data_IF_365669833718
#
_entry.id   IF_365669833718
#
_cell.length_a   1.000
_cell.length_b   1.000
_cell.length_c   1.000
_cell.angle_alpha   90.00
_cell.angle_beta   90.00
_cell.angle_gamma   90.00
#
_symmetry.space_group_name_H-M   'P 1'
#
loop_
_entity.id
_entity.type
_entity.pdbx_description
1 polymer ?
#
# COMPACT_ATOMS: atom_id res chain seq x y z
N UNK A 1 -2.07 13.97 -1.79
CA UNK A 1 -2.00 13.50 -2.87
C UNK A 1 -1.74 14.19 -4.52
N UNK A 2 -2.19 15.36 -4.59
CA UNK A 2 -1.78 16.48 -5.47
C UNK A 2 -0.77 16.95 -5.07
N UNK A 3 0.20 17.21 -6.05
CA UNK A 3 1.27 17.90 -6.05
C UNK A 3 1.19 19.47 -5.92
N UNK A 4 1.84 20.31 -5.25
CA UNK A 4 1.74 21.74 -5.71
C UNK A 4 3.49 22.39 -5.93
N UNK A 5 3.42 22.95 -7.37
CA UNK A 5 4.64 23.71 -7.91
C UNK A 5 5.09 24.55 -6.76
N UNK A 6 6.45 25.39 -6.79
CA UNK A 6 7.11 26.14 -6.32
C UNK A 6 7.61 25.57 -5.17
N UNK A 7 9.24 26.25 -4.66
CA UNK A 7 9.99 25.54 -3.40
C UNK A 7 10.81 24.52 -4.32
N UNK A 8 10.56 23.51 -3.75
CA UNK A 8 11.42 21.96 -4.81
C UNK A 8 10.90 21.47 -5.91
N UNK A 9 9.44 22.00 -6.24
CA UNK A 9 9.23 21.21 -7.56
C UNK A 9 9.01 22.09 -8.64
N UNK A 10 8.87 22.10 -9.61
CA UNK A 10 8.61 22.72 -10.76
C UNK A 10 7.08 23.28 -10.87
N UNK A 11 6.45 24.40 -11.17
CA UNK A 11 5.38 25.34 -11.28
C UNK A 11 4.32 24.19 -12.33
N UNK A 12 4.64 23.23 -13.09
CA UNK A 12 3.99 22.66 -14.11
C UNK A 12 3.27 21.72 -13.17
N UNK A 13 3.93 21.08 -12.80
CA UNK A 13 3.69 19.96 -11.76
C UNK A 13 2.10 20.19 -10.69
N UNK A 14 2.12 21.56 -11.03
CA UNK A 14 0.48 21.59 -9.75
C UNK A 14 -0.40 20.86 -10.48
N UNK A 15 -1.41 20.19 -9.54
CA UNK A 15 -2.61 19.59 -9.77
C UNK A 15 -2.13 18.28 -10.41
N UNK A 16 -0.80 18.10 -10.88
CA UNK A 16 -0.34 16.50 -10.95
C UNK A 16 -0.65 15.46 -9.68
N UNK A 17 0.27 14.23 -9.67
CA UNK A 17 0.89 13.24 -8.72
C UNK A 17 1.96 12.68 -8.80
N UNK A 18 2.55 12.22 -8.21
CA UNK A 18 3.54 11.04 -8.93
C UNK A 18 2.45 9.54 -8.40
N UNK A 19 3.10 8.89 -9.49
CA UNK A 19 2.15 7.44 -9.68
C UNK A 19 3.27 6.66 -9.25
N UNK A 20 2.88 5.37 -8.49
CA UNK A 20 3.86 4.23 -8.68
C UNK A 20 2.98 3.14 -8.86
N UNK A 21 3.33 2.17 -9.66
CA UNK A 21 2.95 1.17 -10.15
C UNK A 21 3.96 -0.31 -9.82
N UNK A 22 3.26 -1.22 -9.30
CA UNK A 22 4.36 -2.26 -8.59
C UNK A 22 4.14 -3.49 -9.22
N UNK A 23 3.72 -4.18 -10.13
CA UNK A 23 3.93 -5.83 -10.51
C UNK A 23 4.11 -6.56 -9.65
N UNK A 24 3.10 -7.14 -8.19
CA UNK A 24 3.73 -7.90 -7.64
C UNK A 24 2.74 -9.28 -7.34
N UNK A 25 4.09 -9.99 -7.70
CA UNK A 25 3.70 -11.96 -7.77
C UNK A 25 3.03 -12.62 -6.34
N UNK A 26 1.99 -13.10 -5.95
CA UNK A 26 1.78 -13.75 -4.87
C UNK A 26 2.16 -15.33 -5.28
N UNK A 27 2.68 -15.81 -3.60
CA UNK A 27 2.78 -17.22 -3.96
C UNK A 27 1.71 -18.06 -3.22
N UNK A 28 0.32 -18.28 -4.00
CA UNK A 28 -0.83 -18.56 -3.32
C UNK A 28 -0.86 -20.09 -2.84
N UNK A 29 -0.16 -20.85 -3.47
CA UNK A 29 -0.03 -22.38 -2.86
C UNK A 29 0.71 -22.58 -1.31
N UNK A 30 1.65 -21.39 -1.50
CA UNK A 30 2.38 -21.72 -0.16
C UNK A 30 1.50 -20.54 1.03
N UNK A 31 1.25 -19.56 0.45
CA UNK A 31 0.15 -18.62 1.37
C UNK A 31 -1.09 -19.74 1.95
N UNK A 32 -1.86 -20.23 1.05
CA UNK A 32 -2.60 -21.56 1.52
C UNK A 32 -2.39 -22.22 2.50
N UNK A 33 -1.29 -22.80 2.58
CA UNK A 33 -0.70 -23.97 3.63
C UNK A 33 -0.22 -22.99 4.93
N UNK A 34 -0.35 -21.93 5.42
CA UNK A 34 -0.04 -20.84 6.14
C UNK A 34 -1.65 -20.99 7.43
N UNK A 35 -1.40 -21.23 8.44
CA UNK A 35 -2.44 -20.78 9.36
C UNK A 35 -3.39 -19.45 9.12
N UNK A 36 -5.01 -19.26 9.16
CA UNK A 36 -5.67 -18.10 9.19
C UNK A 36 -4.93 -17.28 10.18
N UNK A 37 -4.91 -17.82 11.47
CA UNK A 37 -3.89 -17.03 12.54
C UNK A 37 -3.40 -16.21 12.24
N UNK A 38 -1.92 -17.02 11.39
CA UNK A 38 -1.01 -16.35 10.66
C UNK A 38 -0.70 -15.37 10.08
N UNK A 39 -1.62 -15.55 8.80
CA UNK A 39 -2.15 -14.95 7.81
C UNK A 39 -3.12 -13.38 8.13
N UNK A 40 -3.48 -13.60 9.27
CA UNK A 40 -4.06 -12.14 9.84
C UNK A 40 -2.82 -11.34 10.75
N UNK A 41 -2.12 -11.88 11.75
CA UNK A 41 -0.98 -11.55 12.00
C UNK A 41 0.60 -11.08 11.09
N UNK A 42 0.53 -11.61 9.66
CA UNK A 42 1.05 -11.24 8.88
C UNK A 42 0.71 -9.68 8.45
N UNK A 43 -0.65 -9.35 7.96
CA UNK A 43 -1.57 -7.89 8.02
C UNK A 43 -2.04 -7.31 9.02
N UNK A 44 -2.26 -7.84 10.10
CA UNK A 44 -2.57 -7.28 11.29
C UNK A 44 -4.33 -6.81 11.77
N UNK A 45 -4.82 -7.41 10.18
CA UNK A 45 -6.47 -7.39 10.30
C UNK A 45 -6.92 -8.58 10.36
N UNK A 46 -7.93 -9.09 11.01
CA UNK A 46 -9.41 -10.19 10.36
C UNK A 46 -9.60 -10.37 9.06
N UNK A 47 -9.53 -11.66 8.96
CA UNK A 47 -9.90 -11.70 7.23
C UNK A 47 -10.81 -11.95 6.53
N UNK A 48 -11.99 -12.09 7.69
CA UNK A 48 -13.21 -12.52 7.49
C UNK A 48 -13.97 -11.09 7.39
N UNK A 49 -13.94 -10.21 8.24
CA UNK A 49 -14.36 -8.79 8.32
C UNK A 49 -13.47 -7.92 7.84
N UNK A 50 -12.35 -7.93 8.10
CA UNK A 50 -11.41 -6.69 7.91
C UNK A 50 -11.14 -5.87 8.97
N UNK A 51 -11.45 -6.00 9.80
CA UNK A 51 -11.42 -5.26 11.20
C UNK A 51 -10.15 -5.37 11.73
N UNK A 52 -9.60 -4.39 12.58
CA UNK A 52 -8.32 -4.36 13.32
C UNK A 52 -8.40 -5.96 14.40
N UNK A 53 -6.94 -6.36 14.25
CA UNK A 53 -6.85 -7.72 15.13
C UNK A 53 -7.24 -6.80 16.56
N UNK A 54 -7.67 -7.69 17.62
CA UNK A 54 -8.23 -7.40 18.89
C UNK A 54 -8.56 -8.51 19.57
N UNK A 55 -8.13 -8.53 20.96
CA UNK A 55 -8.27 -9.64 22.09
C UNK A 55 -7.00 -10.43 21.93
N UNK A 56 -6.91 -11.70 22.53
CA UNK A 56 -5.54 -12.28 21.88
C UNK A 56 -5.72 -12.86 20.61
N UNK A 57 -4.51 -13.70 20.41
CA UNK A 57 -4.49 -14.61 19.13
C UNK A 57 -5.33 -15.29 18.90
N UNK A 58 -6.32 -15.24 17.76
CA UNK A 58 -7.00 -16.28 17.24
C UNK A 58 -8.40 -16.40 18.25
N UNK A 59 -8.56 -15.06 18.80
CA UNK A 59 -10.15 -14.50 19.31
C UNK A 59 -10.43 -13.65 18.57
N UNK A 60 -11.97 -14.06 17.91
CA UNK A 60 -12.71 -12.74 17.39
C UNK A 60 -13.31 -12.29 18.19
N UNK A 61 -13.40 -10.41 18.36
CA UNK A 61 -14.12 -9.94 19.29
C UNK A 61 -15.19 -9.20 18.55
N UNK A 62 -16.39 -9.45 18.69
CA UNK A 62 -17.62 -8.94 17.99
C UNK A 62 -17.54 -7.12 18.07
N UNK A 63 -18.38 -6.84 17.22
CA UNK A 63 -18.57 -5.28 17.10
C UNK A 63 -17.51 -4.62 16.62
N UNK A 64 -16.09 -5.10 16.00
CA UNK A 64 -15.42 -4.13 15.08
C UNK A 64 -15.39 -4.36 13.39
N UNK A 65 -15.18 -2.86 13.14
CA UNK A 65 -15.69 -2.57 11.67
C UNK A 65 -14.11 -2.52 11.08
N UNK A 66 -14.77 -2.87 9.66
CA UNK A 66 -13.58 -2.54 8.49
C UNK A 66 -12.63 -1.69 8.78
N UNK A 67 -13.37 -0.74 8.68
CA UNK A 67 -12.41 1.10 8.81
C UNK A 67 -12.17 1.76 10.27
N UNK A 68 -12.94 0.65 11.11
CA UNK A 68 -12.04 0.85 12.08
C UNK A 68 -10.86 1.39 12.59
N UNK A 69 -10.12 2.26 12.90
CA UNK A 69 -8.34 2.57 13.50
C UNK A 69 -8.48 1.27 14.55
N UNK A 70 -6.99 0.77 14.33
CA UNK A 70 -6.30 -0.24 15.32
C UNK A 70 -5.99 0.90 16.52
N UNK A 71 -5.83 0.49 17.79
CA UNK A 71 -5.65 1.04 19.19
C UNK A 71 -4.06 1.12 19.47
N UNK A 72 -3.16 0.76 18.63
CA UNK A 72 -1.79 0.67 18.75
C UNK A 72 -1.07 0.73 20.30
N UNK A 73 -1.86 2.12 20.27
CA UNK A 73 -1.50 3.08 21.84
C UNK A 73 -1.93 1.76 23.17
N UNK A 74 -3.11 0.79 22.59
CA UNK A 74 -2.80 0.40 23.78
C UNK A 74 -2.46 -1.14 23.66
N UNK A 75 -1.43 -1.61 22.61
CA UNK A 75 -0.89 -2.94 22.21
C UNK A 75 0.55 -2.11 22.08
N UNK A 76 1.44 -1.56 23.06
CA UNK A 76 2.68 -1.38 22.43
C UNK A 76 3.91 -2.04 22.75
N UNK A 77 3.90 -3.38 22.62
CA UNK A 77 4.65 -4.62 22.48
C UNK A 77 3.92 -5.37 21.31
N UNK A 78 2.87 -5.27 20.78
CA UNK A 78 2.92 -5.82 19.38
C UNK A 78 1.91 -7.63 20.10
N UNK A 79 1.49 -7.31 21.63
CA UNK A 79 0.69 -8.55 21.64
C UNK A 79 -1.13 -9.02 20.83
N UNK A 80 -1.15 -8.01 20.45
CA UNK A 80 -2.66 -8.48 19.51
C UNK A 80 -2.52 -8.16 18.18
N UNK A 81 -1.55 -7.05 17.82
CA UNK A 81 -1.19 -6.94 16.05
C UNK A 81 0.07 -6.72 16.34
N UNK A 82 0.95 -7.28 15.78
CA UNK A 82 2.61 -7.96 15.85
C UNK A 82 2.68 -6.00 15.19
N UNK A 83 3.94 -6.08 15.94
CA UNK A 83 5.02 -4.82 15.65
C UNK A 83 5.66 -4.83 14.16
N UNK A 84 5.90 -6.61 13.61
CA UNK A 84 5.87 -6.48 12.14
C UNK A 84 4.94 -6.73 11.17
N UNK A 85 3.66 -6.50 11.69
CA UNK A 85 2.73 -6.77 10.67
C UNK A 85 2.78 -4.89 9.70
N UNK A 86 1.81 -5.83 8.49
CA UNK A 86 1.88 -5.24 7.34
C UNK A 86 1.46 -3.51 7.32
N UNK A 87 -0.03 -3.68 8.25
CA UNK A 87 -0.77 -2.44 8.29
C UNK A 87 0.01 -1.39 9.22
N UNK A 88 0.46 -2.27 10.26
CA UNK A 88 1.01 -1.41 12.05
C UNK A 88 2.38 -0.73 10.98
N UNK A 89 3.38 -1.41 10.43
CA UNK A 89 4.22 -0.81 10.09
C UNK A 89 4.42 -0.16 8.62
N UNK A 90 3.57 0.32 7.63
CA UNK A 90 2.99 0.95 6.66
C UNK A 90 2.06 1.93 7.64
N UNK A 91 1.57 1.76 8.41
CA UNK A 91 0.94 3.26 9.21
C UNK A 91 1.02 2.98 10.61
N UNK A 92 1.92 3.61 11.35
CA UNK A 92 1.50 3.03 13.02
C UNK A 92 0.33 4.28 13.35
N UNK A 93 -0.23 4.77 12.82
CA UNK A 93 -1.32 6.11 13.58
C UNK A 93 -0.53 6.68 15.06
N UNK A 94 0.47 7.10 15.15
CA UNK A 94 1.15 7.86 16.22
C UNK A 94 1.02 9.21 15.83
N UNK A 95 0.55 9.64 14.48
CA UNK A 95 1.02 10.89 14.31
C UNK A 95 1.58 11.60 13.81
N UNK A 96 3.21 10.69 13.79
CA UNK A 96 4.19 10.52 12.97
C UNK A 96 4.22 10.16 11.64
N UNK A 97 3.27 9.49 11.06
CA UNK A 97 3.22 8.78 9.70
C UNK A 97 2.05 10.21 9.00
N UNK A 98 1.63 10.80 9.70
CA UNK A 98 0.29 11.54 8.68
C UNK A 98 0.87 12.13 7.17
N UNK A 99 2.14 12.90 7.27
CA UNK A 99 2.71 13.12 6.09
C UNK A 99 3.11 12.19 4.83
N UNK A 100 3.67 10.86 5.31
CA UNK A 100 3.76 9.81 4.50
C UNK A 100 2.23 8.87 3.70
N UNK A 101 1.11 9.74 4.52
CA UNK A 101 0.06 8.64 3.73
C UNK A 101 -0.27 8.78 2.34
N UNK A 102 -0.71 7.99 1.61
CA UNK A 102 -0.72 7.42 0.21
C UNK A 102 -1.92 6.96 -0.06
N UNK A 103 -2.56 7.03 -1.33
CA UNK A 103 -3.59 6.81 -1.95
C UNK A 103 -3.62 5.81 -2.66
N UNK A 104 -4.03 4.35 -2.39
CA UNK A 104 -3.91 3.03 -3.11
C UNK A 104 -4.98 2.69 -3.63
N UNK A 105 -4.69 2.32 -4.88
CA UNK A 105 -5.84 2.49 -5.69
C UNK A 105 -5.70 0.66 -6.61
N UNK A 106 -5.11 0.17 -6.19
CA UNK A 106 -4.48 -1.43 -6.62
C UNK A 106 -5.80 -2.18 -7.34
N UNK A 107 -5.32 -3.19 -8.16
CA UNK A 107 -5.76 -4.64 -9.07
C UNK A 107 -5.67 -5.89 -8.77
N UNK A 108 -5.88 -6.84 -8.60
CA UNK A 108 -5.58 -7.96 -8.71
C UNK A 108 -5.26 -8.28 -9.93
N UNK A 109 -4.36 -9.17 -10.70
CA UNK A 109 -3.99 -9.49 -11.87
C UNK A 109 -4.25 -11.43 -11.80
N UNK A 110 -4.55 -11.80 -13.13
CA UNK A 110 -4.46 -13.29 -13.22
C UNK A 110 -3.97 -13.67 -14.40
N UNK A 111 -2.62 -13.96 -14.61
CA UNK A 111 -2.23 -14.26 -16.25
C UNK A 111 -1.93 -15.65 -16.54
N UNK A 112 -2.15 -16.87 -15.44
CA UNK A 112 -2.44 -18.48 -16.27
C UNK A 112 -1.34 -19.07 -15.36
N UNK A 113 -0.53 -19.90 -15.77
CA UNK A 113 -0.11 -21.09 -14.83
C UNK A 113 1.61 -20.90 -15.52
N UNK A 114 2.50 -20.31 -14.56
CA UNK A 114 3.91 -21.10 -15.03
C UNK A 114 4.16 -22.22 -15.47
N UNK A 115 5.31 -22.35 -16.38
CA UNK A 115 6.09 -23.80 -16.15
C UNK A 115 6.46 -24.30 -15.64
N UNK A 116 6.38 -24.20 -14.04
CA UNK A 116 6.38 -25.24 -12.87
C UNK A 116 5.39 -25.20 -12.52
N UNK A 117 4.13 -25.06 -12.94
CA UNK A 117 3.25 -25.41 -12.40
C UNK A 117 2.64 -24.31 -11.47
N UNK A 118 2.66 -23.40 -11.22
CA UNK A 118 2.21 -22.37 -10.08
C UNK A 118 1.16 -21.29 -10.82
N UNK A 119 0.28 -21.41 -10.03
CA UNK A 119 -0.05 -20.02 -10.52
C UNK A 119 0.20 -18.80 -10.60
N UNK A 120 0.24 -18.09 -11.94
CA UNK A 120 0.74 -17.02 -11.96
C UNK A 120 -0.30 -15.47 -11.55
N UNK A 121 -0.22 -15.36 -10.26
CA UNK A 121 -1.62 -14.70 -9.57
C UNK A 121 -1.12 -13.45 -9.18
N UNK A 122 -1.14 -12.34 -8.67
CA UNK A 122 -1.21 -11.59 -7.16
C UNK A 122 -1.95 -10.16 -7.71
N UNK A 123 -0.88 -8.56 -7.44
CA UNK A 123 -1.56 -7.26 -7.50
C UNK A 123 -0.78 -6.59 -8.18
N UNK A 124 -1.24 -6.23 -8.98
CA UNK A 124 -1.09 -4.89 -9.80
C UNK A 124 -0.99 -3.35 -8.48
N UNK A 125 -0.05 -3.32 -7.78
CA UNK A 125 -0.59 -2.00 -6.97
C UNK A 125 0.26 -0.70 -7.28
N UNK A 126 -0.97 0.01 -7.24
CA UNK A 126 -1.04 1.21 -7.52
C UNK A 126 -1.14 2.31 -6.63
N UNK A 127 -0.31 3.26 -6.31
CA UNK A 127 -0.66 4.38 -5.72
C UNK A 127 -0.07 5.70 -6.19
N UNK A 128 -0.69 6.73 -5.47
CA UNK A 128 -0.80 8.25 -5.98
C UNK A 128 -0.21 9.26 -4.69
N UNK A 129 0.60 9.86 -4.93
CA UNK A 129 1.51 10.26 -4.21
C UNK A 129 1.50 11.94 -4.30
N UNK A 130 1.48 13.00 -3.03
CA UNK A 130 1.99 14.66 -3.28
C UNK A 130 3.47 14.61 -3.56
N UNK A 131 4.20 13.60 -3.28
CA UNK A 131 5.74 13.71 -3.03
C UNK A 131 6.23 12.15 -2.43
N UNK A 132 7.05 11.54 -3.90
CA UNK A 132 7.30 10.35 -3.72
C UNK A 132 8.12 9.67 -2.57
N UNK A 133 9.37 10.67 -2.37
CA UNK A 133 10.16 9.80 -0.88
C UNK A 133 9.03 9.88 0.08
N UNK A 134 9.11 10.91 0.32
CA UNK A 134 8.06 11.21 1.63
C UNK A 134 7.04 10.21 2.21
N UNK A 135 6.85 9.69 1.16
CA UNK A 135 5.66 8.69 0.94
C UNK A 135 5.41 7.42 0.68
N UNK A 136 5.69 6.95 -0.59
CA UNK A 136 5.57 5.53 -1.29
C UNK A 136 7.27 4.95 -0.65
N UNK A 137 7.89 5.96 -0.98
CA UNK A 137 9.55 5.19 -0.64
C UNK A 137 9.69 5.26 0.65
N UNK A 138 9.51 6.03 1.57
CA UNK A 138 9.66 6.02 2.79
C UNK A 138 8.48 4.57 3.32
N UNK A 139 7.80 4.16 3.28
CA UNK A 139 6.47 3.26 3.42
C UNK A 139 7.13 2.25 2.92
N UNK A 140 7.79 2.08 1.69
CA UNK A 140 8.53 1.13 1.37
C UNK A 140 9.54 0.06 2.16
N UNK A 141 10.16 1.19 2.35
CA UNK A 141 11.90 1.26 3.39
C UNK A 141 10.94 0.77 4.68
N UNK A 142 9.99 0.70 5.21
CA UNK A 142 9.31 0.23 6.72
C UNK A 142 9.32 -1.21 6.51
N UNK A 143 8.75 -1.26 5.38
CA UNK A 143 8.01 -2.76 4.80
C UNK A 143 9.45 -3.85 4.26
N UNK A 144 10.45 -3.48 4.36
CA UNK A 144 11.23 -4.25 3.59
C UNK A 144 12.01 -5.92 3.81
N UNK A 145 11.61 -5.43 4.91
CA UNK A 145 11.72 -6.79 6.22
C UNK A 145 10.02 -6.96 6.57
N UNK A 146 9.26 -6.94 6.38
CA UNK A 146 8.12 -7.51 7.00
C UNK A 146 7.89 -9.14 6.73
N UNK A 147 7.13 -9.94 7.47
CA UNK A 147 6.77 -11.01 6.90
C UNK A 147 6.09 -11.31 5.91
N UNK A 148 5.40 -10.46 4.87
CA UNK A 148 4.51 -11.07 3.94
C UNK A 148 5.74 -11.20 2.81
N UNK A 149 6.53 -10.35 3.08
CA UNK A 149 7.95 -11.02 1.20
C UNK A 149 8.11 -11.98 1.49
N UNK A 150 8.09 -13.00 2.29
CA UNK A 150 7.72 -14.50 2.05
C UNK A 150 7.12 -15.16 0.91
N UNK A 151 6.04 -14.27 0.77
CA UNK A 151 5.06 -15.11 0.17
C UNK A 151 4.44 -13.95 -0.41
N UNK A 152 4.88 -12.79 -1.40
CA UNK A 152 5.20 -11.85 -2.81
C UNK A 152 6.75 -11.46 -3.13
N UNK A 153 6.54 -11.53 -4.59
CA UNK A 153 7.44 -10.93 -5.12
C UNK A 153 7.34 -9.85 -6.17
N UNK A 154 7.89 -8.71 -5.89
CA UNK A 154 7.54 -7.37 -6.71
C UNK A 154 8.19 -8.11 -8.11
N UNK A 155 7.88 -8.18 -9.28
CA UNK A 155 9.03 -8.40 -11.04
C UNK A 155 8.21 -7.03 -10.91
N UNK A 156 8.19 -6.23 -11.63
CA UNK A 156 8.13 -5.16 -12.58
C UNK A 156 7.33 -3.79 -11.75
N UNK A 157 6.89 -2.85 -12.80
CA UNK A 157 6.07 -1.61 -12.44
C UNK A 157 7.49 -0.16 -12.75
N UNK A 158 6.80 0.75 -11.95
CA UNK A 158 8.23 1.87 -11.99
C UNK A 158 7.38 2.92 -11.50
N UNK A 159 8.33 4.15 -11.63
CA UNK A 159 7.58 5.28 -10.97
C UNK A 159 6.90 6.24 -12.26
N UNK A 160 5.80 7.15 -12.42
CA UNK A 160 5.41 7.89 -13.17
C UNK A 160 5.18 9.05 -12.55
N UNK A 161 5.42 10.34 -13.49
CA UNK A 161 4.55 11.56 -12.93
C UNK A 161 2.34 11.30 -13.60
N UNK A 162 1.90 11.91 -13.02
CA UNK A 162 0.97 11.44 -13.82
C UNK A 162 -0.12 13.27 -13.47
N UNK A 163 -0.11 13.78 -15.12
CA UNK A 163 0.50 15.08 -15.31
C UNK A 163 -1.33 15.57 -14.77
N UNK A 164 -0.96 17.14 -14.94
CA UNK A 164 -2.29 18.01 -14.17
C UNK A 164 -3.37 17.63 -15.34
N UNK A 165 -4.60 17.68 -14.58
CA UNK A 165 -5.80 18.08 -15.12
C UNK A 165 -6.06 18.69 -16.29
N UNK A 166 -6.64 18.75 -17.80
CA UNK A 166 -6.68 19.82 -18.48
C UNK A 166 -8.22 20.55 -18.16
N UNK A 167 -8.26 21.86 -18.06
CA UNK A 167 -9.19 22.29 -17.41
C UNK A 167 -10.48 23.06 -18.44
N UNK A 168 -9.58 23.03 -19.70
CA UNK A 168 -11.07 23.09 -20.68
C UNK A 168 -10.86 22.52 -22.23
N UNK A 169 -11.69 22.71 -23.26
CA UNK A 169 -11.04 22.03 -24.22
C UNK A 169 -10.19 22.87 -25.21
N UNK A 170 -9.85 23.96 -25.08
CA UNK A 170 -8.66 24.45 -25.93
C UNK A 170 -7.35 24.32 -24.95
N UNK A 171 -7.11 23.17 -23.95
CA UNK A 171 -5.66 22.99 -23.53
C UNK A 171 -5.84 21.43 -23.75
N UNK A 172 -4.64 21.00 -23.36
CA UNK A 172 -4.06 19.88 -23.55
C UNK A 172 -3.28 18.90 -22.30
N UNK A 173 -3.35 17.32 -22.96
CA UNK A 173 -2.52 16.98 -21.44
C UNK A 173 -0.65 17.12 -21.80
N UNK A 174 -0.36 17.56 -20.71
CA UNK A 174 1.19 18.09 -20.82
C UNK A 174 1.22 19.44 -21.62
N UNK A 175 0.66 20.30 -21.45
CA UNK A 175 1.18 21.71 -21.90
C UNK A 175 1.78 22.35 -21.11
N UNK A 176 1.18 22.18 -19.88
CA UNK A 176 1.99 23.12 -19.01
C UNK A 176 3.50 22.82 -18.66
N UNK A 177 3.80 21.41 -19.14
CA UNK A 177 5.63 20.91 -19.44
C UNK A 177 5.89 20.95 -20.31
N UNK A 178 5.31 20.90 -21.42
CA UNK A 178 6.35 21.59 -22.56
C UNK A 178 6.52 22.50 -22.66
N UNK A 179 5.84 23.43 -22.31
CA UNK A 179 5.62 25.14 -21.98
C UNK A 179 6.58 26.02 -20.82
N UNK A 180 6.90 24.74 -20.28
CA UNK A 180 7.37 25.02 -18.73
C UNK A 180 8.89 25.99 -18.88
#
# INVERSE_FOLDING_TARGET
>A
MWTKGGGDEPDWVTGGSYHVVRLIRMFVEFWDRISINEQQRIFGRDRGTGAPLSGRPGERVAGLEEFQLPSYYRDAHGNTVPLTAHTRLANPHDGTSDDRRMLRRGFNYSAGIEPNGQLDLGMIFICFNADLDRQFVAVQTLLIDEPLVDYISPFGGGYFFALPGVPDADDWLGRTLLEA
#
